data_IF_701669017643
#
_entry.id   IF_701669017643
#
_cell.length_a   1.000
_cell.length_b   1.000
_cell.length_c   1.000
_cell.angle_alpha   90.00
_cell.angle_beta   90.00
_cell.angle_gamma   90.00
#
_symmetry.space_group_name_H-M   'P 1'
#
loop_
_entity.id
_entity.type
_entity.pdbx_description
1 polymer ?
#
# COMPACT_ATOMS: atom_id res chain seq x y z
N UNK A 1 -0.36 21.04 -7.82
CA UNK A 1 -0.82 19.24 -7.06
C UNK A 1 -1.43 18.46 -8.43
N UNK A 2 -2.24 19.26 -8.84
CA UNK A 2 -2.77 18.27 -10.14
C UNK A 2 -1.89 17.96 -11.00
N UNK A 3 -1.19 19.08 -12.00
CA UNK A 3 -0.14 18.47 -12.64
C UNK A 3 1.02 18.14 -12.93
N UNK A 4 1.33 17.67 -11.31
CA UNK A 4 2.57 16.40 -10.35
C UNK A 4 1.98 15.81 -10.75
N UNK A 5 0.99 15.30 -10.28
CA UNK A 5 0.67 14.20 -10.06
C UNK A 5 0.02 13.30 -11.63
N UNK A 6 -0.14 13.70 -12.58
CA UNK A 6 -1.25 13.46 -14.06
C UNK A 6 -2.46 13.57 -13.58
N UNK A 7 -3.14 14.25 -12.18
CA UNK A 7 -4.40 14.23 -11.70
C UNK A 7 -5.23 15.48 -12.25
N UNK A 8 -6.60 15.39 -12.37
CA UNK A 8 -7.69 16.10 -12.78
C UNK A 8 -8.89 15.92 -11.61
N UNK A 9 -8.87 17.06 -10.69
CA UNK A 9 -9.68 17.19 -9.98
C UNK A 9 -11.19 17.81 -10.35
N UNK A 10 -12.25 17.44 -10.58
CA UNK A 10 -13.12 18.29 -10.56
C UNK A 10 -14.75 17.68 -10.33
N UNK A 11 -14.17 17.09 -9.02
CA UNK A 11 -15.70 16.87 -7.94
C UNK A 11 -15.76 18.00 -7.44
N UNK A 12 -14.89 19.10 -7.22
CA UNK A 12 -14.94 20.10 -6.24
C UNK A 12 -14.09 19.85 -5.00
N UNK A 13 -13.77 18.80 -4.48
CA UNK A 13 -13.07 18.52 -3.17
C UNK A 13 -12.23 19.97 -2.85
N UNK A 14 -11.53 20.26 -3.91
CA UNK A 14 -10.71 21.25 -3.78
C UNK A 14 -11.13 22.69 -3.29
N UNK A 15 -12.19 22.84 -3.65
CA UNK A 15 -13.27 23.89 -3.26
C UNK A 15 -13.76 23.86 -1.77
N UNK A 16 -14.63 22.97 -1.12
CA UNK A 16 -14.56 22.23 -0.03
C UNK A 16 -13.29 22.33 1.03
N UNK A 17 -12.54 21.68 0.90
CA UNK A 17 -10.96 21.79 1.72
C UNK A 17 -10.33 23.52 1.74
N UNK A 18 -10.82 24.48 1.06
CA UNK A 18 -10.14 25.21 0.89
C UNK A 18 -11.10 26.66 1.80
N UNK A 19 -12.58 26.10 1.64
CA UNK A 19 -13.35 26.82 2.76
C UNK A 19 -13.19 26.15 4.10
N UNK A 20 -12.94 25.06 4.71
CA UNK A 20 -12.67 24.47 5.57
C UNK A 20 -11.36 24.83 6.37
N UNK A 21 -10.85 24.89 5.85
CA UNK A 21 -9.37 26.07 5.83
C UNK A 21 -9.54 27.04 6.30
N UNK A 22 -10.21 28.37 5.72
CA UNK A 22 -10.98 29.40 5.97
C UNK A 22 -11.66 29.96 7.38
N UNK A 23 -12.08 28.69 7.26
CA UNK A 23 -13.27 28.41 8.90
C UNK A 23 -12.40 28.39 9.61
N UNK A 24 -11.17 27.31 9.61
CA UNK A 24 -10.25 27.18 10.64
C UNK A 24 -9.50 28.53 11.08
N UNK A 25 -9.00 29.00 9.83
CA UNK A 25 -8.07 30.27 10.49
C UNK A 25 -8.98 31.56 11.34
N UNK A 26 -10.32 31.66 10.52
CA UNK A 26 -11.15 32.36 11.71
C UNK A 26 -11.47 31.73 13.22
N UNK A 27 -11.22 30.90 13.15
CA UNK A 27 -11.25 30.22 14.65
C UNK A 27 -10.05 30.23 15.28
N UNK A 28 -9.28 30.52 14.59
CA UNK A 28 -7.79 30.87 15.31
C UNK A 28 -7.65 31.94 15.59
N UNK A 29 -7.83 33.25 15.06
CA UNK A 29 -7.81 34.17 15.22
C UNK A 29 -8.77 34.70 16.45
N UNK A 30 -10.45 33.88 16.63
CA UNK A 30 -10.73 33.86 18.26
C UNK A 30 -9.87 33.55 19.39
N UNK A 31 -8.85 32.52 18.61
CA UNK A 31 -8.75 31.64 19.72
C UNK A 31 -9.41 30.40 20.23
N UNK A 32 -10.34 30.27 19.16
CA UNK A 32 -10.99 28.86 19.38
C UNK A 32 -10.57 27.74 18.60
N UNK A 33 -9.59 26.91 19.66
CA UNK A 33 -8.91 25.85 18.49
C UNK A 33 -9.62 24.42 18.24
N UNK A 34 -10.71 24.19 18.89
CA UNK A 34 -11.47 22.98 19.48
C UNK A 34 -11.74 22.01 17.95
N UNK A 35 -11.72 22.61 16.59
CA UNK A 35 -11.79 22.49 15.33
C UNK A 35 -10.65 21.57 15.14
N UNK A 36 -9.10 22.35 15.60
CA UNK A 36 -8.14 21.73 15.17
C UNK A 36 -7.87 20.27 16.22
N UNK A 37 -8.27 20.48 17.49
CA UNK A 37 -8.14 19.49 18.79
C UNK A 37 -8.60 18.59 18.22
N UNK A 38 -9.74 18.01 17.28
CA UNK A 38 -10.72 16.82 17.12
C UNK A 38 -10.26 16.68 15.81
N UNK A 39 -9.20 17.21 14.85
CA UNK A 39 -8.84 17.10 13.65
C UNK A 39 -7.92 16.18 14.32
N UNK A 40 -6.72 16.53 15.29
CA UNK A 40 -5.43 15.82 15.85
C UNK A 40 -6.29 14.70 16.35
N UNK A 41 -6.95 14.69 17.13
CA UNK A 41 -7.69 13.37 17.83
C UNK A 41 -8.24 12.42 16.89
N UNK A 42 -8.61 12.64 15.50
CA UNK A 42 -9.24 11.92 14.42
C UNK A 42 -7.94 11.25 13.73
N UNK A 43 -6.85 11.62 13.45
CA UNK A 43 -5.99 11.65 12.82
C UNK A 43 -5.20 9.72 13.49
N UNK A 44 -5.45 8.94 13.33
CA UNK A 44 -4.70 8.08 13.91
C UNK A 44 -3.65 7.97 14.15
N UNK A 45 -2.66 7.93 15.10
CA UNK A 45 -1.59 7.99 15.60
C UNK A 45 -0.76 7.05 14.72
N UNK A 46 -1.02 6.15 13.48
CA UNK A 46 -0.29 5.39 12.77
C UNK A 46 0.27 6.36 12.59
N UNK A 47 1.62 5.98 12.72
CA UNK A 47 3.36 6.73 12.56
C UNK A 47 3.21 5.67 10.92
N UNK A 48 2.76 5.95 10.01
CA UNK A 48 2.69 5.68 8.65
C UNK A 48 3.63 6.10 8.17
N UNK A 49 5.20 5.06 8.09
CA UNK A 49 5.99 4.92 7.79
C UNK A 49 7.14 5.55 8.10
N UNK A 50 8.07 5.41 8.91
CA UNK A 50 9.42 6.38 9.19
C UNK A 50 9.80 7.10 7.99
N UNK A 51 10.30 7.84 7.85
CA UNK A 51 10.88 8.71 7.12
C UNK A 51 12.13 8.10 6.81
N UNK A 52 12.50 7.81 5.72
CA UNK A 52 13.83 6.70 5.16
C UNK A 52 14.89 7.32 5.66
N UNK A 53 15.48 7.24 5.57
CA UNK A 53 17.24 7.32 6.01
C UNK A 53 17.51 8.40 5.08
N UNK A 54 18.04 10.14 5.85
CA UNK A 54 18.27 11.07 5.40
C UNK A 54 20.19 10.16 4.39
N UNK A 55 20.07 11.19 3.20
CA UNK A 55 21.19 11.04 2.32
C UNK A 55 22.02 12.25 2.13
N UNK A 56 23.39 11.38 3.05
CA UNK A 56 24.83 12.47 3.04
C UNK A 56 25.21 12.68 1.66
N UNK A 57 25.25 14.04 1.29
CA UNK A 57 26.36 14.30 -0.06
C UNK A 57 27.68 14.18 0.04
N UNK A 58 28.43 13.87 -1.17
CA UNK A 58 29.62 13.83 -1.74
C UNK A 58 30.75 13.09 -1.22
N UNK A 59 31.08 12.52 -2.29
CA UNK A 59 33.22 12.03 -2.56
C UNK A 59 33.13 10.42 -2.93
N UNK A 60 33.61 9.92 -3.95
CA UNK A 60 33.92 9.41 -4.51
C UNK A 60 33.76 7.82 -4.57
N UNK A 61 33.16 7.42 -5.50
CA UNK A 61 34.58 6.87 -6.34
C UNK A 61 34.44 5.13 -6.06
N UNK A 62 33.77 4.19 -6.93
CA UNK A 62 34.10 3.23 -7.29
C UNK A 62 32.90 2.14 -8.18
N UNK A 63 33.42 1.26 -9.31
CA UNK A 63 32.45 0.79 -10.33
C UNK A 63 32.50 -0.66 -9.47
N UNK A 64 31.49 -1.64 -9.64
CA UNK A 64 31.69 -3.07 -9.97
C UNK A 64 30.54 -3.39 -10.31
N UNK A 65 30.50 -4.20 -11.85
CA UNK A 65 29.07 -4.51 -12.70
C UNK A 65 30.05 -5.81 -12.26
N UNK A 66 28.99 -6.91 -12.34
CA UNK A 66 29.08 -8.54 -12.08
C UNK A 66 27.38 -8.65 -12.53
N UNK A 67 26.91 -8.35 -13.40
CA UNK A 67 26.26 -9.62 -14.60
C UNK A 67 26.02 -10.90 -14.30
N UNK A 68 24.43 -11.20 -14.70
CA UNK A 68 23.94 -12.58 -14.58
C UNK A 68 22.96 -13.10 -13.63
N UNK A 69 21.80 -12.37 -14.08
CA UNK A 69 20.56 -13.04 -12.79
C UNK A 69 19.88 -13.78 -14.33
N UNK A 70 20.06 -15.41 -14.45
CA UNK A 70 19.85 -16.48 -15.07
C UNK A 70 18.33 -16.13 -14.60
N UNK A 71 17.16 -16.01 -15.45
CA UNK A 71 15.55 -15.97 -15.85
C UNK A 71 15.53 -17.37 -16.49
N UNK A 72 15.54 -18.73 -15.59
CA UNK A 72 14.51 -19.67 -16.23
C UNK A 72 13.61 -20.08 -17.01
N UNK A 73 12.71 -20.18 -18.08
CA UNK A 73 11.95 -20.11 -18.76
C UNK A 73 11.51 -21.21 -18.31
N UNK A 74 9.82 -21.51 -17.87
CA UNK A 74 9.50 -22.18 -17.32
C UNK A 74 8.34 -23.31 -18.70
N UNK A 75 9.66 -24.63 -19.14
CA UNK A 75 8.85 -25.19 -20.72
C UNK A 75 7.74 -25.89 -19.57
N UNK A 76 6.84 -26.28 -20.48
CA UNK A 76 5.44 -26.79 -20.40
C UNK A 76 5.18 -28.23 -19.55
N UNK A 77 5.50 -28.58 -19.35
CA UNK A 77 5.71 -30.95 -19.00
C UNK A 77 3.88 -30.78 -19.16
N UNK A 78 3.56 -31.22 -20.19
CA UNK A 78 2.12 -31.99 -20.64
C UNK A 78 2.38 -33.51 -19.96
N UNK A 79 1.97 -33.27 -18.68
CA UNK A 79 1.16 -34.58 -18.14
C UNK A 79 0.00 -34.90 -17.29
N UNK A 80 -0.66 -35.42 -17.98
CA UNK A 80 -1.55 -36.65 -17.44
C UNK A 80 -2.56 -36.64 -16.61
N UNK A 81 -3.89 -36.15 -17.09
CA UNK A 81 -5.22 -36.81 -16.08
C UNK A 81 -4.80 -37.97 -14.91
N UNK A 82 -5.21 -37.73 -13.62
CA UNK A 82 -6.33 -38.63 -13.15
C UNK A 82 -6.98 -38.20 -12.11
N UNK A 83 -8.31 -38.69 -12.05
CA UNK A 83 -9.22 -38.49 -11.34
C UNK A 83 -9.19 -38.42 -9.70
N UNK A 84 -10.48 -37.41 -9.10
CA UNK A 84 -10.83 -37.88 -7.91
C UNK A 84 -10.73 -36.90 -6.67
N UNK A 85 -11.14 -35.86 -6.41
CA UNK A 85 -12.18 -35.81 -5.18
C UNK A 85 -13.21 -34.50 -4.92
N UNK A 86 -14.18 -34.50 -4.03
CA UNK A 86 -15.04 -33.89 -4.46
C UNK A 86 -15.26 -31.97 -4.83
N UNK A 87 -16.49 -31.55 -5.20
CA UNK A 87 -16.39 -30.11 -5.24
C UNK A 87 -15.58 -29.31 -4.08
N UNK A 88 -15.07 -28.45 -4.03
CA UNK A 88 -14.50 -27.78 -3.41
C UNK A 88 -15.45 -26.29 -3.51
N UNK A 89 -16.25 -25.65 -2.45
CA UNK A 89 -17.28 -24.62 -2.90
C UNK A 89 -15.83 -23.82 -3.33
N UNK A 90 -16.26 -23.42 -4.80
CA UNK A 90 -15.44 -22.30 -5.62
C UNK A 90 -16.43 -20.79 -4.87
N UNK A 91 -14.73 -20.34 -4.13
CA UNK A 91 -14.99 -18.95 -3.76
C UNK A 91 -15.27 -18.12 -4.99
N UNK A 92 -16.18 -17.17 -5.20
CA UNK A 92 -16.49 -16.76 -6.26
C UNK A 92 -15.66 -15.10 -5.64
N UNK A 93 -14.90 -14.60 -6.77
CA UNK A 93 -14.75 -13.54 -6.79
C UNK A 93 -15.64 -12.52 -6.46
N UNK A 94 -15.41 -11.22 -5.33
CA UNK A 94 -16.00 -9.99 -5.19
C UNK A 94 -16.51 -9.19 -6.61
N UNK A 95 -17.47 -8.59 -6.46
CA UNK A 95 -17.79 -7.58 -7.78
C UNK A 95 -16.49 -6.39 -8.21
N UNK A 96 -15.20 -6.79 -7.28
CA UNK A 96 -14.14 -6.10 -7.32
C UNK A 96 -13.09 -7.13 -8.13
N UNK A 97 -13.32 -8.54 -8.64
CA UNK A 97 -12.88 -9.35 -8.54
C UNK A 97 -11.43 -9.34 -7.80
N UNK A 98 -11.15 -9.39 -6.81
CA UNK A 98 -10.70 -10.05 -5.87
C UNK A 98 -10.62 -11.49 -5.11
N UNK A 99 -9.80 -12.04 -5.22
CA UNK A 99 -10.25 -13.39 -4.40
C UNK A 99 -9.34 -13.48 -3.11
N UNK A 100 -9.57 -13.85 -2.21
CA UNK A 100 -8.98 -13.74 -0.55
C UNK A 100 -8.23 -14.72 -1.18
N UNK A 101 -6.65 -14.74 -0.33
CA UNK A 101 -5.71 -15.67 -1.02
C UNK A 101 -5.38 -16.22 0.50
N UNK A 102 -5.90 -17.66 0.94
CA UNK A 102 -5.43 -17.97 2.05
C UNK A 102 -3.91 -18.11 2.52
N UNK A 103 -3.94 -17.37 3.78
CA UNK A 103 -2.43 -17.56 4.44
C UNK A 103 -1.76 -18.76 4.55
N UNK A 104 -0.62 -19.17 3.97
CA UNK A 104 0.13 -20.22 3.59
C UNK A 104 0.73 -20.66 4.90
N UNK A 105 0.35 -21.62 5.40
CA UNK A 105 0.61 -22.60 6.28
C UNK A 105 2.21 -22.95 6.50
N UNK A 106 2.89 -22.27 6.91
CA UNK A 106 4.24 -22.52 7.19
C UNK A 106 4.49 -23.56 8.09
N UNK A 107 4.28 -24.94 7.65
CA UNK A 107 5.01 -25.58 8.98
C UNK A 107 5.63 -25.64 9.58
N UNK A 108 5.92 -25.72 10.86
CA UNK A 108 6.50 -25.01 12.03
C UNK A 108 6.45 -27.01 12.36
N UNK A 109 8.16 -27.61 11.55
CA UNK A 109 8.72 -28.74 12.46
C UNK A 109 7.81 -29.48 13.10
N UNK A 110 7.02 -30.42 12.57
CA UNK A 110 6.29 -31.58 13.07
C UNK A 110 8.06 -32.48 13.68
N UNK A 111 7.90 -32.08 15.06
CA UNK A 111 9.31 -32.72 16.16
C UNK A 111 8.15 -33.63 16.27
N UNK A 112 8.12 -35.01 15.43
CA UNK A 112 7.95 -36.70 16.40
C UNK A 112 8.66 -37.00 17.50
N UNK A 113 8.28 -37.00 18.56
CA UNK A 113 8.79 -37.66 19.87
C UNK A 113 9.27 -39.30 19.48
#
# INVERSE_FOLDING_TARGET
MAASFNTEIEDGSIEEVAEQLMVMHEGCLEGNYESIEKLRNLVPVTNAVRQSKEVISDAADESSDEEASDMMVDEPVMSKETATSNPKPREMPDEEGWSVVAPKQRNRGRKSG
#
